data_IF_445869879886
#
_entry.id   IF_445869879886
#
_cell.length_a   1.000
_cell.length_b   1.000
_cell.length_c   1.000
_cell.angle_alpha   90.00
_cell.angle_beta   90.00
_cell.angle_gamma   90.00
#
_symmetry.space_group_name_H-M   'P 1'
#
loop_
_entity.id
_entity.type
_entity.pdbx_description
1 polymer ?
#
# COMPACT_ATOMS: atom_id res chain seq x y z
N UNK A 1 13.50 -14.54 -23.78
CA UNK A 1 12.55 -13.18 -23.38
C UNK A 1 11.31 -13.80 -22.31
N UNK A 2 11.11 -13.15 -21.48
CA UNK A 2 9.80 -12.91 -20.39
C UNK A 2 8.73 -12.32 -21.23
N UNK A 3 7.45 -13.15 -21.01
CA UNK A 3 6.54 -11.98 -21.85
C UNK A 3 5.31 -11.67 -20.46
N UNK A 4 5.46 -12.35 -19.87
CA UNK A 4 4.50 -11.92 -18.51
C UNK A 4 5.26 -12.08 -17.04
N UNK A 5 5.12 -10.80 -16.64
CA UNK A 5 5.43 -10.75 -15.20
C UNK A 5 4.18 -10.98 -14.41
N UNK A 6 4.44 -11.92 -12.86
CA UNK A 6 3.48 -11.90 -11.88
C UNK A 6 4.12 -11.51 -10.64
N UNK A 7 3.18 -10.36 -9.83
CA UNK A 7 4.22 -10.11 -8.59
C UNK A 7 3.17 -10.11 -7.36
N UNK A 8 3.58 -10.62 -6.54
CA UNK A 8 2.58 -9.79 -5.10
C UNK A 8 3.60 -9.55 -4.16
N UNK A 9 2.75 -8.47 -3.08
CA UNK A 9 3.59 -7.48 -2.35
C UNK A 9 5.46 -7.18 -2.96
N UNK A 10 6.18 -7.63 -2.05
CA UNK A 10 7.76 -6.93 -1.96
C UNK A 10 8.05 -7.87 -4.15
N UNK A 11 7.31 -9.13 -4.10
CA UNK A 11 7.39 -9.30 -5.68
C UNK A 11 6.87 -8.22 -6.87
N UNK A 12 5.67 -7.36 -6.46
CA UNK A 12 5.07 -6.94 -7.11
C UNK A 12 6.36 -5.47 -7.68
N UNK A 13 6.67 -5.43 -7.04
CA UNK A 13 7.85 -3.87 -7.12
C UNK A 13 9.02 -4.41 -8.23
N UNK A 14 9.54 -5.59 -7.70
CA UNK A 14 10.73 -6.42 -8.64
C UNK A 14 9.84 -6.40 -10.70
N UNK A 15 8.58 -7.47 -10.42
CA UNK A 15 7.87 -7.33 -11.23
C UNK A 15 8.05 -6.21 -12.44
N UNK A 16 7.09 -5.04 -11.55
CA UNK A 16 6.69 -3.95 -12.09
C UNK A 16 7.92 -3.39 -12.82
N UNK A 17 9.13 -2.91 -11.80
CA UNK A 17 10.45 -2.68 -12.54
C UNK A 17 11.25 -3.48 -13.76
N UNK A 18 11.22 -5.17 -13.72
CA UNK A 18 11.41 -5.73 -15.49
C UNK A 18 10.24 -5.57 -16.46
N UNK A 19 8.95 -5.15 -15.82
CA UNK A 19 8.07 -5.23 -16.88
C UNK A 19 7.98 -3.72 -17.82
N UNK A 20 8.92 -2.73 -16.62
CA UNK A 20 9.28 -1.42 -17.27
C UNK A 20 10.54 -1.02 -17.97
N UNK A 21 10.58 -2.83 -18.06
CA UNK A 21 12.38 -2.56 -19.17
C UNK A 21 13.62 -2.73 -17.89
N UNK A 22 13.57 -2.85 -16.62
CA UNK A 22 14.82 -2.56 -15.68
C UNK A 22 15.18 -3.51 -16.19
N UNK A 23 17.06 -3.90 -15.53
CA UNK A 23 17.73 -4.40 -15.86
C UNK A 23 17.78 -5.13 -14.30
N UNK A 24 17.82 -5.93 -13.88
CA UNK A 24 18.09 -6.85 -12.35
C UNK A 24 19.25 -5.89 -11.50
N UNK A 25 19.92 -5.39 -12.33
CA UNK A 25 21.54 -4.91 -11.86
C UNK A 25 20.89 -3.22 -11.70
N UNK A 26 19.95 -3.08 -12.19
CA UNK A 26 19.40 -1.42 -12.03
C UNK A 26 18.34 -1.82 -10.77
N UNK A 27 17.79 -2.92 -10.81
CA UNK A 27 17.16 -3.18 -9.66
C UNK A 27 17.33 -3.36 -8.15
N UNK A 28 18.98 -4.37 -8.09
CA UNK A 28 19.77 -4.24 -7.19
C UNK A 28 20.45 -3.04 -7.12
N UNK A 29 20.82 -2.13 -7.58
CA UNK A 29 21.28 -0.92 -7.28
C UNK A 29 20.39 0.07 -6.32
N UNK A 30 18.53 0.19 -7.30
CA UNK A 30 17.71 1.24 -6.63
C UNK A 30 17.10 0.35 -5.63
N UNK A 31 17.37 -0.77 -4.61
CA UNK A 31 16.43 -1.42 -3.89
C UNK A 31 17.67 -1.90 -2.60
N UNK A 32 18.90 -2.04 -3.37
CA UNK A 32 19.80 -2.84 -2.05
C UNK A 32 20.84 -1.95 -2.04
N UNK A 33 21.78 -1.56 -3.08
CA UNK A 33 23.18 -0.59 -2.70
C UNK A 33 22.96 0.65 -2.22
N UNK A 34 21.39 1.59 -2.17
CA UNK A 34 21.63 2.46 -1.65
C UNK A 34 22.45 3.13 -1.46
N UNK A 35 23.27 3.82 -3.23
CA UNK A 35 24.38 4.38 -3.42
C UNK A 35 23.94 5.59 -3.14
N UNK A 36 24.33 6.27 -1.99
CA UNK A 36 24.14 7.71 -1.72
C UNK A 36 24.41 8.81 -2.84
N UNK A 37 24.66 8.42 -4.00
CA UNK A 37 25.29 9.68 -5.15
C UNK A 37 24.12 9.65 -6.07
N UNK A 38 22.73 9.20 -6.23
CA UNK A 38 21.95 9.16 -7.00
C UNK A 38 20.59 9.35 -6.05
N UNK A 39 19.98 10.61 -6.77
CA UNK A 39 18.93 10.98 -5.92
C UNK A 39 17.22 10.29 -6.26
N UNK A 40 17.34 9.09 -7.18
CA UNK A 40 16.53 8.75 -7.36
C UNK A 40 16.51 7.43 -6.94
N UNK A 41 16.90 6.97 -6.04
CA UNK A 41 16.91 5.69 -5.38
C UNK A 41 16.10 5.62 -4.06
N UNK A 42 15.45 4.13 -4.17
CA UNK A 42 14.42 3.54 -2.99
C UNK A 42 15.04 3.81 -2.29
N UNK A 43 14.85 4.58 -0.74
CA UNK A 43 15.34 4.31 0.56
C UNK A 43 14.33 3.91 1.21
N UNK A 44 14.59 2.42 1.67
CA UNK A 44 13.51 1.86 2.38
C UNK A 44 13.09 2.18 3.81
N UNK A 45 13.78 3.64 3.69
CA UNK A 45 13.58 4.17 5.66
C UNK A 45 12.37 5.00 5.55
N UNK A 46 11.57 5.60 4.08
CA UNK A 46 10.27 5.97 3.88
C UNK A 46 9.18 4.81 4.25
N UNK A 47 9.21 3.37 4.40
CA UNK A 47 8.32 2.30 4.67
C UNK A 47 7.76 3.16 6.33
N UNK A 48 8.83 3.11 7.33
CA UNK A 48 8.48 3.35 8.29
C UNK A 48 8.38 4.96 8.62
N UNK A 49 7.64 5.83 7.84
CA UNK A 49 7.07 7.20 7.88
C UNK A 49 5.84 6.63 9.05
N UNK A 50 5.36 7.15 10.32
CA UNK A 50 4.32 6.90 10.93
C UNK A 50 3.26 7.70 10.44
N UNK A 51 2.02 6.85 10.05
CA UNK A 51 0.88 7.65 9.76
C UNK A 51 0.24 8.38 10.53
N UNK A 52 0.73 9.66 10.93
CA UNK A 52 0.38 10.85 11.68
C UNK A 52 -0.78 11.32 11.02
N UNK A 53 -0.73 11.48 9.96
CA UNK A 53 -2.32 12.13 9.36
C UNK A 53 -3.91 11.31 10.07
N UNK A 54 -3.62 9.91 9.95
CA UNK A 54 -4.62 8.87 10.63
C UNK A 54 -4.87 8.85 11.55
N UNK A 55 -3.41 9.20 12.69
CA UNK A 55 -3.60 9.27 13.93
C UNK A 55 -4.43 10.51 14.54
N UNK A 56 -3.19 11.58 13.83
CA UNK A 56 -4.65 12.99 14.90
C UNK A 56 -5.90 12.75 13.91
N UNK A 57 -6.55 12.29 12.58
CA UNK A 57 -8.07 11.94 12.07
C UNK A 57 -8.59 11.44 13.40
N UNK A 58 -8.10 10.04 13.76
CA UNK A 58 -8.50 9.04 14.33
C UNK A 58 -9.05 9.97 15.85
N UNK A 59 -7.85 10.34 16.28
CA UNK A 59 -7.60 11.16 17.85
C UNK A 59 -8.75 11.96 17.87
N UNK A 60 -9.06 12.56 17.27
CA UNK A 60 -10.67 14.06 17.22
C UNK A 60 -11.64 13.07 17.56
N UNK A 61 -12.15 11.19 16.85
CA UNK A 61 -12.97 10.74 16.81
C UNK A 61 -12.71 10.24 18.72
N UNK A 62 -11.95 10.21 19.14
CA UNK A 62 -11.77 9.51 20.52
C UNK A 62 -12.41 9.92 21.52
N UNK A 63 -13.28 10.99 21.67
CA UNK A 63 -13.76 11.70 23.26
C UNK A 63 -14.92 11.26 22.41
N UNK A 64 -15.93 11.54 21.82
CA UNK A 64 -17.03 11.07 21.21
C UNK A 64 -17.30 9.88 21.45
N UNK A 65 -16.33 8.46 20.90
CA UNK A 65 -16.42 7.25 21.15
C UNK A 65 -16.00 6.74 22.82
N UNK A 66 -15.12 7.24 23.45
CA UNK A 66 -14.87 7.09 24.90
C UNK A 66 -16.02 7.48 25.65
N UNK A 67 -16.75 8.60 25.64
CA UNK A 67 -17.79 8.80 25.54
C UNK A 67 -19.32 7.71 26.05
N UNK A 68 -19.09 7.74 24.68
CA UNK A 68 -20.23 6.88 23.98
C UNK A 68 -20.14 5.23 24.68
N UNK A 69 -18.61 4.96 24.79
CA UNK A 69 -18.77 3.63 25.96
C UNK A 69 -18.39 3.79 27.06
N UNK A 70 -18.31 4.73 27.85
CA UNK A 70 -18.50 5.12 29.26
C UNK A 70 -20.03 4.93 30.08
N UNK A 71 -20.72 6.11 28.26
CA UNK A 71 -22.24 5.63 28.77
C UNK A 71 -22.68 4.48 29.16
N UNK A 72 -22.63 3.78 27.98
CA UNK A 72 -23.13 2.19 27.65
C UNK A 72 -22.81 1.07 28.96
N UNK A 73 -21.73 1.53 29.25
CA UNK A 73 -21.02 0.89 30.42
C UNK A 73 -21.76 1.01 31.71
N UNK A 74 -21.80 2.49 31.91
CA UNK A 74 -22.23 3.19 33.10
C UNK A 74 -23.46 2.78 33.39
N UNK A 75 -24.64 3.02 32.55
CA UNK A 75 -25.93 2.56 32.61
C UNK A 75 -26.61 1.18 32.08
N UNK A 76 -25.33 0.17 32.12
CA UNK A 76 -25.22 -1.29 32.10
C UNK A 76 -26.02 -1.87 31.14
N UNK A 77 -25.88 -0.93 29.94
CA UNK A 77 -26.64 -1.87 28.98
C UNK A 77 -26.27 -2.34 27.49
N UNK A 78 -25.01 -2.76 27.88
CA UNK A 78 -23.94 -3.59 26.81
C UNK A 78 -23.34 -4.24 27.74
N UNK A 79 -22.65 -5.83 27.18
CA UNK A 79 -21.42 -6.07 27.51
C UNK A 79 -20.71 -5.69 27.19
N UNK A 80 -18.85 -5.45 27.99
CA UNK A 80 -18.09 -4.97 28.32
C UNK A 80 -17.40 -5.59 26.72
N UNK A 81 -17.42 -6.06 25.75
CA UNK A 81 -17.07 -6.46 24.74
C UNK A 81 -17.39 -5.61 23.39
N UNK A 82 -19.02 -5.67 23.83
CA UNK A 82 -19.77 -4.36 22.88
C UNK A 82 -19.56 -2.90 22.93
N UNK A 83 -18.73 -2.21 24.35
CA UNK A 83 -17.76 -1.51 24.21
C UNK A 83 -16.77 -1.27 24.00
N UNK A 84 -15.90 -2.17 23.92
CA UNK A 84 -14.36 -2.73 23.05
C UNK A 84 -14.98 -2.85 21.29
N UNK A 85 -15.93 -3.13 21.03
CA UNK A 85 -16.39 -3.29 19.29
C UNK A 85 -16.26 -1.25 19.01
N UNK A 86 -16.87 -0.63 20.03
CA UNK A 86 -17.09 0.72 19.71
C UNK A 86 -15.64 1.80 19.22
N UNK A 87 -14.91 0.82 20.35
CA UNK A 87 -13.24 1.54 19.96
C UNK A 87 -12.60 1.14 18.56
N UNK A 88 -13.04 0.09 17.95
CA UNK A 88 -12.81 -0.09 16.95
C UNK A 88 -12.22 0.84 15.67
N UNK A 89 -12.93 1.33 15.15
CA UNK A 89 -13.21 2.72 14.56
C UNK A 89 -12.00 3.69 14.59
N UNK A 90 -11.63 3.75 16.20
CA UNK A 90 -9.91 4.71 16.63
C UNK A 90 -8.94 4.02 16.99
N UNK A 91 -8.92 2.58 16.38
CA UNK A 91 -7.84 1.96 16.26
C UNK A 91 -7.41 2.44 15.09
N UNK A 92 -6.10 2.70 15.07
CA UNK A 92 -5.24 2.96 13.59
C UNK A 92 -4.90 1.42 12.82
N UNK A 93 -5.41 1.69 11.40
CA UNK A 93 -5.99 0.58 10.25
C UNK A 93 -4.16 -0.08 10.06
N UNK A 94 -3.33 1.08 9.99
CA UNK A 94 -1.64 1.08 10.30
C UNK A 94 -0.70 1.65 11.05
N UNK A 95 -0.17 1.07 11.08
CA UNK A 95 1.32 1.70 12.05
C UNK A 95 1.97 2.94 10.92
N UNK A 96 2.15 2.86 9.92
CA UNK A 96 2.87 3.39 9.18
C UNK A 96 2.13 3.75 7.68
N UNK A 97 2.77 4.84 6.95
CA UNK A 97 1.60 5.37 5.52
C UNK A 97 2.64 4.37 5.03
N UNK A 98 1.70 4.30 3.77
CA UNK A 98 2.40 3.75 2.57
C UNK A 98 2.25 4.23 1.09
N UNK A 99 1.62 5.59 1.49
CA UNK A 99 1.31 6.34 0.49
C UNK A 99 2.75 7.37 -0.09
N UNK A 100 4.12 7.07 0.34
CA UNK A 100 4.94 7.32 0.02
C UNK A 100 5.69 5.72 -1.11
N UNK A 101 5.11 4.34 -1.02
CA UNK A 101 5.43 4.18 -2.31
C UNK A 101 4.84 4.22 -3.53
N UNK A 102 3.67 4.86 -3.11
CA UNK A 102 2.72 5.15 -4.41
C UNK A 102 3.64 6.56 -5.17
N UNK A 103 3.78 7.30 -4.23
CA UNK A 103 4.72 8.45 -4.55
C UNK A 103 5.84 8.52 -5.54
N UNK A 104 6.81 7.74 -4.23
CA UNK A 104 7.94 7.09 -5.39
C UNK A 104 8.11 5.96 -6.45
N UNK A 105 7.42 5.17 -6.82
CA UNK A 105 7.03 4.51 -8.03
C UNK A 105 6.50 4.99 -8.85
N UNK A 106 5.53 6.20 -8.62
CA UNK A 106 4.86 7.61 -9.62
C UNK A 106 6.26 8.02 -10.01
N UNK A 107 7.12 8.76 -9.56
CA UNK A 107 8.34 9.28 -9.72
C UNK A 107 8.92 8.56 -10.55
N UNK A 108 9.48 7.22 -10.66
CA UNK A 108 10.21 6.27 -10.89
C UNK A 108 10.09 5.61 -12.11
N UNK A 109 8.74 5.33 -12.26
CA UNK A 109 7.74 5.42 -13.42
C UNK A 109 6.95 5.93 -14.73
N UNK A 110 7.44 7.57 -14.44
CA UNK A 110 6.83 8.34 -14.97
C UNK A 110 8.46 8.95 -15.39
N UNK A 111 9.79 8.28 -15.16
CA UNK A 111 10.97 8.71 -15.81
C UNK A 111 11.82 7.82 -17.13
N UNK A 112 12.50 7.91 -17.69
CA UNK A 112 13.11 7.44 -18.75
C UNK A 112 12.44 6.03 -19.60
N UNK A 113 11.30 6.44 -19.93
CA UNK A 113 10.72 6.23 -21.08
C UNK A 113 10.27 4.78 -20.03
N UNK A 114 9.74 4.80 -19.02
CA UNK A 114 8.97 3.68 -18.55
C UNK A 114 7.71 4.38 -18.53
N UNK A 115 6.69 3.70 -17.97
CA UNK A 115 4.82 3.89 -17.86
C UNK A 115 4.31 3.42 -16.30
N UNK A 116 3.43 3.92 -15.67
CA UNK A 116 2.98 3.82 -15.03
C UNK A 116 1.84 3.26 -15.10
N UNK A 117 1.21 3.04 -16.49
CA UNK A 117 0.21 2.69 -17.24
C UNK A 117 0.29 1.05 -17.43
N UNK A 118 -0.62 -0.16 -16.78
CA UNK A 118 -0.38 -1.42 -17.18
C UNK A 118 -0.46 -1.55 -18.93
N UNK A 119 -1.32 -0.91 -19.77
CA UNK A 119 -2.02 -0.53 -21.12
C UNK A 119 -0.11 -0.63 -22.10
N UNK A 120 -0.08 0.06 -21.11
CA UNK A 120 1.53 0.98 -22.52
C UNK A 120 2.86 0.11 -21.97
N UNK A 121 2.93 -1.17 -21.22
CA UNK A 121 3.57 -2.00 -20.73
C UNK A 121 4.24 -2.78 -22.41
N UNK A 122 5.82 -3.00 -22.65
CA UNK A 122 5.87 -4.42 -23.33
C UNK A 122 5.62 -5.68 -23.16
N UNK A 123 5.38 -5.77 -21.87
CA UNK A 123 5.06 -7.04 -21.53
C UNK A 123 4.10 -6.95 -20.56
N UNK A 124 3.65 -8.36 -20.63
CA UNK A 124 2.28 -8.24 -19.78
C UNK A 124 2.77 -8.23 -18.09
N UNK A 125 1.99 -7.71 -17.17
CA UNK A 125 2.22 -7.58 -15.67
C UNK A 125 0.65 -7.73 -15.07
N UNK A 126 1.14 -8.73 -14.06
CA UNK A 126 -0.05 -8.85 -13.33
C UNK A 126 -0.10 -8.71 -11.84
N UNK A 127 -0.05 -7.56 -11.23
CA UNK A 127 -0.23 -7.29 -9.84
C UNK A 127 -1.31 -8.13 -8.84
N UNK A 128 -1.04 -8.78 -7.98
CA UNK A 128 -2.30 -9.22 -7.34
C UNK A 128 -2.14 -8.99 -5.69
N UNK A 129 -3.42 -8.23 -5.29
CA UNK A 129 -3.71 -7.78 -4.09
C UNK A 129 -5.34 -8.91 -3.59
N UNK A 130 -5.49 -8.81 -2.59
CA UNK A 130 -6.81 -8.79 -1.97
C UNK A 130 -8.43 -8.00 -2.02
N UNK A 131 -9.30 -8.08 -2.38
CA UNK A 131 -9.94 -7.33 -1.42
C UNK A 131 -10.90 -7.63 -0.28
N UNK A 132 -10.98 -6.58 0.52
CA UNK A 132 -11.13 -6.53 1.60
C UNK A 132 -12.31 -6.67 1.56
N UNK A 133 -13.53 -6.41 0.85
CA UNK A 133 -14.79 -6.41 1.09
C UNK A 133 -15.41 -7.82 0.65
N UNK A 134 -14.55 -7.80 -0.32
CA UNK A 134 -15.23 -9.46 -1.50
C UNK A 134 -14.67 -11.05 -0.46
N UNK A 135 -13.40 -10.26 -0.12
CA UNK A 135 -11.98 -11.31 0.03
C UNK A 135 -11.34 -11.85 -1.05
N UNK A 136 -11.67 -11.76 -2.36
CA UNK A 136 -11.31 -12.23 -3.62
C UNK A 136 -9.67 -11.44 -3.81
N UNK A 137 -9.39 -12.07 -5.01
CA UNK A 137 -8.33 -11.62 -5.49
C UNK A 137 -8.72 -10.41 -6.49
N UNK A 138 -7.70 -9.43 -6.37
CA UNK A 138 -7.85 -8.43 -7.64
C UNK A 138 -6.60 -8.11 -8.22
N UNK A 139 -6.77 -9.03 -9.88
CA UNK A 139 -5.49 -8.72 -10.50
C UNK A 139 -5.50 -7.56 -11.55
N UNK A 140 -4.73 -6.80 -10.68
CA UNK A 140 -4.02 -5.67 -11.16
C UNK A 140 -3.19 -5.66 -12.92
N UNK A 141 -3.80 -5.24 -14.20
CA UNK A 141 -3.29 -5.72 -15.08
C UNK A 141 -3.74 -6.10 -15.85
N UNK A 142 -5.14 -7.26 -15.07
CA UNK A 142 -5.80 -7.80 -16.13
C UNK A 142 -6.81 -7.03 -16.66
N UNK A 143 -8.02 -7.55 -17.84
CA UNK A 143 -9.13 -6.39 -18.46
C UNK A 143 -9.88 -6.34 -16.94
N UNK A 144 -10.48 -5.05 -16.90
CA UNK A 144 -11.03 -4.55 -15.98
C UNK A 144 -10.48 -4.08 -14.76
N UNK A 145 -9.48 -4.31 -14.76
CA UNK A 145 -8.05 -3.84 -13.75
C UNK A 145 -6.71 -3.03 -13.87
N UNK A 146 -6.97 -2.64 -15.41
CA UNK A 146 -5.60 -2.63 -16.24
C UNK A 146 -5.89 -0.81 -16.09
N UNK A 147 -6.52 -0.39 -15.44
CA UNK A 147 -7.24 1.37 -15.35
C UNK A 147 -6.25 1.80 -13.91
N UNK A 148 -6.33 1.11 -12.87
CA UNK A 148 -5.21 1.27 -12.01
C UNK A 148 -4.22 1.59 -11.92
N UNK A 149 -3.55 2.71 -11.95
CA UNK A 149 -1.91 3.05 -11.97
C UNK A 149 -1.01 1.96 -11.17
N UNK A 150 0.28 1.74 -11.46
CA UNK A 150 1.13 0.69 -11.24
C UNK A 150 1.57 0.69 -10.10
N UNK A 151 1.66 1.76 -9.77
CA UNK A 151 2.41 2.25 -7.92
C UNK A 151 1.34 2.29 -7.45
N UNK A 152 -0.02 2.24 -7.21
CA UNK A 152 -1.15 2.01 -6.67
C UNK A 152 -1.18 0.79 -6.58
N UNK A 153 -1.15 -0.41 -7.59
CA UNK A 153 -1.28 -1.89 -7.43
C UNK A 153 0.04 -2.09 -6.75
N UNK A 154 1.00 -1.72 -6.68
CA UNK A 154 2.33 -2.07 -6.08
C UNK A 154 1.71 -2.15 -4.15
N UNK A 155 1.28 -0.52 -4.20
CA UNK A 155 0.78 -0.18 -3.20
C UNK A 155 -0.31 -1.09 -2.26
N UNK A 156 -1.14 -1.48 -2.99
CA UNK A 156 -2.11 -2.51 -2.23
C UNK A 156 -2.23 -3.53 -2.47
N UNK A 157 -0.91 -3.94 -2.83
CA UNK A 157 -0.50 -5.60 -3.06
C UNK A 157 0.44 -5.70 -2.20
N UNK A 158 1.07 -4.47 -1.57
CA UNK A 158 1.38 -3.99 -0.23
C UNK A 158 1.46 -3.65 1.39
N UNK A 159 0.29 -3.71 0.79
CA UNK A 159 -0.46 -3.12 2.25
C UNK A 159 -1.04 -4.26 3.07
N UNK A 160 0.10 -4.46 3.88
CA UNK A 160 0.13 -5.67 5.10
C UNK A 160 -1.12 -4.74 6.35
N UNK A 161 -1.92 -5.41 6.52
CA UNK A 161 -3.24 -5.12 7.40
C UNK A 161 -2.40 -5.14 8.72
N UNK A 162 -2.63 -3.98 9.44
CA UNK A 162 -2.16 -3.72 10.80
C UNK A 162 -0.88 -3.37 10.69
N UNK A 163 0.13 -3.27 9.42
CA UNK A 163 0.87 -2.71 9.43
C UNK A 163 0.91 -1.58 8.46
N UNK A 164 0.69 -1.23 7.53
CA UNK A 164 -0.70 -0.35 6.67
C UNK A 164 -1.95 -0.26 6.82
N UNK A 165 -2.49 1.06 6.51
CA UNK A 165 -3.39 1.20 5.99
C UNK A 165 -4.18 0.23 4.42
N UNK A 166 -5.07 0.02 4.28
CA UNK A 166 -5.52 0.10 3.19
C UNK A 166 -5.63 0.73 1.65
N UNK A 167 -5.36 0.17 0.86
CA UNK A 167 -6.07 1.34 -0.76
C UNK A 167 -7.12 1.29 -1.32
#
# INVERSE_FOLDING_TARGET
RLDHYVGVSAGGFIAAGLANGMSPRELCASFIENDRGNSDLFDPSWLMVPAYNEFVRRSIMLPGLTLAAFWDLAFGRRSWTAALERLGPALPTGVFSNDEIDRQLTRLFTQNGRTNDFRQLRSRLTLVATDLDSGEAAPFGQPGWDHVPISQAVQASSALPGLFPPV
#
